data_IF_977265906810
#
_entry.id   IF_977265906810
#
_cell.length_a   1.000
_cell.length_b   1.000
_cell.length_c   1.000
_cell.angle_alpha   90.00
_cell.angle_beta   90.00
_cell.angle_gamma   90.00
#
_symmetry.space_group_name_H-M   'P 1'
#
loop_
_entity.id
_entity.type
_entity.pdbx_description
1 polymer ?
#
# COMPACT_ATOMS: atom_id res chain seq x y z
N UNK A 1 20.33 9.02 -11.21
CA UNK A 1 19.69 7.73 -11.41
C UNK A 1 18.42 8.09 -10.78
N UNK A 2 17.73 8.83 -10.65
CA UNK A 2 16.14 8.89 -9.58
C UNK A 2 14.91 9.20 -10.96
N UNK A 3 15.37 9.59 -11.88
CA UNK A 3 14.45 9.65 -13.22
C UNK A 3 13.93 8.36 -14.07
N UNK A 4 14.73 7.36 -14.52
CA UNK A 4 14.24 6.37 -14.57
C UNK A 4 13.23 5.55 -13.36
N UNK A 5 13.38 5.45 -12.34
CA UNK A 5 12.61 4.68 -11.75
C UNK A 5 11.13 5.16 -10.90
N UNK A 6 10.80 6.68 -11.34
CA UNK A 6 10.01 7.38 -11.32
C UNK A 6 8.71 7.16 -13.15
N UNK A 7 9.28 6.60 -13.95
CA UNK A 7 8.55 6.69 -14.92
C UNK A 7 7.40 5.58 -15.03
N UNK A 8 7.51 4.71 -14.38
CA UNK A 8 6.44 3.70 -14.33
C UNK A 8 5.21 3.93 -13.59
N UNK A 9 5.46 4.73 -12.63
CA UNK A 9 4.29 5.50 -11.72
C UNK A 9 3.80 6.38 -12.55
N UNK A 10 4.67 7.21 -13.24
CA UNK A 10 3.94 8.22 -14.08
C UNK A 10 3.22 7.68 -15.24
N UNK A 11 3.57 6.74 -15.66
CA UNK A 11 3.11 5.62 -17.02
C UNK A 11 1.39 5.07 -16.66
N UNK A 12 1.54 4.57 -15.71
CA UNK A 12 0.61 3.75 -14.73
C UNK A 12 -0.29 4.82 -14.28
N UNK A 13 0.00 6.30 -14.17
CA UNK A 13 -1.16 6.91 -13.67
C UNK A 13 -1.55 8.02 -14.88
N UNK A 14 -1.36 7.63 -15.80
CA UNK A 14 -1.56 8.34 -17.25
C UNK A 14 -2.24 7.70 -18.34
N UNK A 15 -1.97 6.26 -17.99
CA UNK A 15 -3.10 5.10 -19.08
C UNK A 15 -4.46 5.37 -18.46
N UNK A 16 -5.10 6.08 -19.18
CA UNK A 16 -6.18 6.38 -19.50
C UNK A 16 -7.03 5.59 -20.68
N UNK A 17 -6.55 5.24 -21.74
CA UNK A 17 -6.96 3.88 -22.89
C UNK A 17 -6.25 2.70 -22.70
N UNK A 18 -7.04 1.97 -23.47
CA UNK A 18 -6.42 0.22 -23.50
C UNK A 18 -5.24 0.39 -24.12
N UNK A 19 -4.65 1.12 -25.33
CA UNK A 19 -3.32 1.10 -25.70
C UNK A 19 -2.04 1.66 -25.18
N UNK A 20 -2.68 2.71 -23.96
CA UNK A 20 -1.52 3.51 -22.84
C UNK A 20 -1.33 2.48 -22.14
N UNK A 21 -2.06 1.21 -21.68
CA UNK A 21 -2.31 0.34 -20.62
C UNK A 21 -1.19 -0.99 -20.92
N UNK A 22 -1.32 -1.42 -22.59
CA UNK A 22 -0.70 -1.98 -22.88
C UNK A 22 0.94 -2.21 -22.97
N UNK A 23 1.42 -0.79 -23.30
CA UNK A 23 2.34 0.18 -23.43
C UNK A 23 2.56 0.30 -21.73
N UNK A 24 1.96 0.57 -20.68
CA UNK A 24 2.39 0.25 -19.14
C UNK A 24 2.57 -1.37 -18.62
N UNK A 25 2.11 -2.06 -19.45
CA UNK A 25 2.12 -3.63 -19.05
C UNK A 25 3.56 -3.79 -19.81
N UNK A 26 3.73 -3.63 -20.54
CA UNK A 26 5.28 -4.04 -21.69
C UNK A 26 6.57 -3.26 -20.88
N UNK A 27 6.30 -1.74 -20.36
CA UNK A 27 7.22 -1.28 -19.89
C UNK A 27 7.14 -1.89 -18.62
N UNK A 28 6.29 -2.43 -17.67
CA UNK A 28 6.62 -3.14 -16.36
C UNK A 28 7.19 -4.42 -16.46
N UNK A 29 6.91 -5.28 -17.49
CA UNK A 29 7.66 -6.67 -18.05
C UNK A 29 9.25 -6.63 -18.04
N UNK A 30 9.38 -5.52 -18.82
CA UNK A 30 10.63 -4.94 -18.99
C UNK A 30 11.58 -4.35 -17.99
N UNK A 31 10.86 -4.01 -17.11
CA UNK A 31 11.64 -2.96 -15.88
C UNK A 31 12.14 -3.71 -14.69
N UNK A 32 13.18 -3.43 -14.22
CA UNK A 32 13.70 -3.66 -13.33
C UNK A 32 13.52 -3.61 -12.08
N UNK A 33 14.03 -4.42 -11.19
CA UNK A 33 13.71 -4.43 -9.59
C UNK A 33 13.51 -3.26 -9.05
N UNK A 34 14.54 -2.20 -9.07
CA UNK A 34 14.61 -1.01 -8.90
C UNK A 34 13.13 -0.23 -9.05
N UNK A 35 13.03 -0.39 -10.35
CA UNK A 35 12.10 0.05 -10.88
C UNK A 35 10.45 -0.21 -10.40
N UNK A 36 10.52 -1.40 -10.23
CA UNK A 36 8.81 -1.77 -9.79
C UNK A 36 8.61 -1.30 -8.18
N UNK A 37 10.13 -1.67 -7.69
CA UNK A 37 10.04 -0.95 -5.95
C UNK A 37 9.68 0.53 -5.72
N UNK A 38 10.43 1.18 -6.54
CA UNK A 38 9.46 2.85 -6.82
C UNK A 38 8.44 2.62 -7.16
N UNK A 39 8.00 1.65 -7.85
CA UNK A 39 6.30 1.87 -8.07
C UNK A 39 5.63 1.56 -6.85
N UNK A 40 6.24 0.15 -6.83
CA UNK A 40 5.05 -0.11 -5.18
C UNK A 40 5.54 1.09 -3.90
N UNK A 41 6.50 1.33 -3.99
CA UNK A 41 6.62 2.59 -2.73
C UNK A 41 5.72 4.04 -2.90
N UNK A 42 5.74 4.14 -4.30
CA UNK A 42 4.33 5.08 -4.76
C UNK A 42 2.97 4.89 -4.79
N UNK A 43 2.59 3.47 -4.65
CA UNK A 43 1.28 3.13 -4.11
C UNK A 43 1.26 2.79 -2.26
N UNK A 44 2.42 2.98 -1.96
CA UNK A 44 2.70 2.75 -0.67
C UNK A 44 2.17 3.94 0.06
N UNK A 45 2.99 5.00 -0.63
CA UNK A 45 2.56 6.25 0.08
C UNK A 45 1.32 7.05 -0.30
N UNK A 46 0.74 6.57 -1.75
CA UNK A 46 -0.45 7.26 -1.81
C UNK A 46 -1.50 6.50 -0.81
N UNK A 47 -1.39 5.34 -0.54
CA UNK A 47 -2.28 4.52 0.50
C UNK A 47 -2.11 5.05 1.98
N UNK A 48 -0.78 5.16 2.24
CA UNK A 48 -0.21 6.29 3.56
C UNK A 48 -1.22 7.53 3.47
N UNK A 49 -0.71 8.16 2.76
CA UNK A 49 -1.69 9.55 3.19
C UNK A 49 -3.13 9.94 2.40
N UNK A 50 -3.86 8.62 2.05
CA UNK A 50 -4.97 8.28 1.61
C UNK A 50 -6.50 8.93 2.71
N UNK A 51 -7.08 9.63 2.27
CA UNK A 51 -8.17 9.75 3.14
C UNK A 51 -9.54 9.11 2.54
N UNK A 52 -10.35 9.11 3.24
CA UNK A 52 -11.69 8.06 2.53
C UNK A 52 -12.01 8.18 1.36
N UNK A 53 -12.24 9.59 0.43
CA UNK A 53 -12.67 9.52 -0.91
C UNK A 53 -11.45 9.08 -1.51
N UNK A 54 -10.26 9.14 -1.41
CA UNK A 54 -9.06 8.80 -2.22
C UNK A 54 -8.80 7.18 -2.10
N UNK A 55 -9.29 6.51 -0.54
CA UNK A 55 -8.93 5.01 -0.64
C UNK A 55 -9.74 4.28 -2.22
N UNK A 56 -11.28 4.88 -2.30
CA UNK A 56 -11.51 4.05 -3.49
C UNK A 56 -11.00 4.34 -5.16
N UNK A 57 -10.01 5.24 -4.98
CA UNK A 57 -9.40 5.56 -5.82
C UNK A 57 -8.03 4.41 -6.11
N UNK A 58 -7.47 4.42 -4.59
CA UNK A 58 -6.14 3.75 -4.40
C UNK A 58 -6.43 2.41 -4.58
N UNK A 59 -7.41 1.31 -4.28
CA UNK A 59 -8.19 0.24 -4.56
C UNK A 59 -8.23 -0.01 -6.03
N UNK A 60 -8.83 0.85 -6.63
CA UNK A 60 -9.35 0.77 -8.33
C UNK A 60 -7.51 0.72 -9.03
N UNK A 61 -6.76 1.45 -8.31
CA UNK A 61 -4.79 1.54 -8.96
C UNK A 61 -4.56 0.25 -8.68
N UNK A 62 -4.65 -0.31 -7.32
CA UNK A 62 -4.28 -1.62 -7.00
C UNK A 62 -4.67 -2.76 -8.15
N UNK A 63 -6.17 -2.89 -8.09
CA UNK A 63 -6.47 -3.71 -9.30
C UNK A 63 -5.88 -3.41 -10.74
N UNK A 64 -6.09 -2.28 -11.14
CA UNK A 64 -5.21 -2.11 -12.37
C UNK A 64 -3.91 -2.55 -12.34
N UNK A 65 -2.49 -2.15 -11.50
CA UNK A 65 -1.67 -2.89 -11.10
C UNK A 65 -1.60 -3.94 -10.74
N UNK A 66 -2.39 -5.25 -10.42
CA UNK A 66 -2.66 -6.05 -10.19
C UNK A 66 -2.54 -6.75 -11.50
N UNK A 67 -3.47 -6.80 -12.70
CA UNK A 67 -3.73 -7.01 -13.97
C UNK A 67 -2.91 -6.39 -15.02
N UNK A 68 -2.24 -5.93 -14.91
CA UNK A 68 -1.01 -4.98 -15.05
C UNK A 68 0.38 -6.03 -15.15
N UNK A 69 0.58 -6.56 -13.58
CA UNK A 69 1.73 -7.05 -13.20
C UNK A 69 0.95 -8.53 -12.33
N UNK A 70 0.70 -9.16 -12.66
CA UNK A 70 0.15 -10.60 -12.27
C UNK A 70 0.89 -11.54 -11.08
N UNK A 71 2.02 -11.51 -11.57
CA UNK A 71 2.73 -11.96 -10.71
C UNK A 71 4.12 -11.46 -10.46
N UNK A 72 3.91 -10.51 -9.39
CA UNK A 72 5.60 -9.66 -9.09
C UNK A 72 6.26 -10.43 -8.72
N UNK A 73 6.23 -12.03 -7.81
CA UNK A 73 6.98 -12.70 -7.95
C UNK A 73 8.48 -13.09 -8.17
N UNK A 74 7.54 -13.12 -9.64
CA UNK A 74 9.02 -13.34 -10.88
C UNK A 74 9.86 -12.20 -10.69
N UNK A 75 9.58 -10.92 -10.01
CA UNK A 75 10.75 -9.98 -9.75
C UNK A 75 11.67 -10.28 -8.86
N UNK A 76 10.65 -10.31 -7.80
CA UNK A 76 11.66 -10.74 -6.20
C UNK A 76 10.01 -11.66 -5.43
N UNK A 77 10.75 -13.08 -4.82
CA UNK A 77 9.74 -13.53 -4.00
C UNK A 77 9.22 -13.00 -2.76
N UNK A 78 9.60 -12.05 -2.30
CA UNK A 78 9.08 -11.18 -1.16
C UNK A 78 7.76 -10.57 -1.65
N UNK A 79 7.86 -10.26 -3.16
CA UNK A 79 6.42 -9.41 -3.60
C UNK A 79 5.18 -10.65 -4.13
N UNK A 80 5.39 -11.94 -3.95
CA UNK A 80 4.72 -12.83 -4.29
C UNK A 80 3.38 -12.55 -3.91
N UNK A 81 2.83 -12.19 -2.79
CA UNK A 81 1.71 -11.83 -2.32
C UNK A 81 1.68 -10.20 -1.95
N UNK A 82 2.29 -9.08 -2.59
CA UNK A 82 2.17 -7.80 -2.78
C UNK A 82 0.57 -6.77 -2.74
N UNK A 83 0.11 -7.61 -4.22
CA UNK A 83 -1.28 -7.44 -4.63
C UNK A 83 -2.63 -7.62 -3.34
N UNK A 84 -2.56 -8.77 -3.10
CA UNK A 84 -3.43 -9.09 -1.82
C UNK A 84 -2.80 -7.88 -0.47
N UNK A 85 -1.34 -8.08 -0.02
CA UNK A 85 -1.06 -7.35 0.97
C UNK A 85 -1.72 -5.95 1.00
N UNK A 86 -1.35 -4.97 -0.19
CA UNK A 86 -1.42 -3.96 -0.53
C UNK A 86 -3.25 -3.38 -0.50
N UNK A 87 -4.09 -4.42 -0.89
CA UNK A 87 -5.50 -4.76 -0.86
C UNK A 87 -6.06 -4.72 0.26
N UNK A 88 -5.61 -5.83 0.93
CA UNK A 88 -5.95 -5.89 2.39
C UNK A 88 -5.38 -4.68 3.36
N UNK A 89 -4.43 -4.03 3.19
CA UNK A 89 -4.02 -3.27 3.78
C UNK A 89 -5.00 -1.57 3.64
N UNK A 90 -5.26 -1.88 2.70
CA UNK A 90 -6.25 -0.47 2.21
C UNK A 90 -8.04 -0.63 2.86
N UNK A 91 -8.36 -2.22 2.77
CA UNK A 91 -9.44 -2.57 3.35
C UNK A 91 -9.49 -2.10 5.28
N UNK A 92 -8.82 -2.64 5.16
CA UNK A 92 -8.57 -1.96 7.08
C UNK A 92 -8.28 -0.61 7.00
N UNK A 93 -7.62 0.16 6.66
CA UNK A 93 -7.39 1.54 7.09
C UNK A 93 -8.74 2.62 6.14
N UNK A 94 -9.65 1.73 5.02
CA UNK A 94 -10.56 1.91 5.27
C UNK A 94 -12.02 1.86 6.59
N UNK A 95 -11.78 0.78 6.99
CA UNK A 95 -12.77 0.72 7.99
C UNK A 95 -12.32 1.42 9.27
N UNK A 96 -10.99 1.83 9.93
CA UNK A 96 -10.58 2.84 10.39
C UNK A 96 -11.52 3.80 10.57
N UNK A 97 -10.59 4.38 9.39
CA UNK A 97 -11.34 5.80 8.77
C UNK A 97 -13.01 5.38 8.99
N UNK A 98 -13.75 4.37 8.41
CA UNK A 98 -15.19 4.82 8.74
C UNK A 98 -15.80 4.14 10.08
N UNK A 99 -14.72 3.88 10.48
CA UNK A 99 -15.34 3.82 12.15
C UNK A 99 -15.14 4.93 12.90
N UNK A 100 -13.84 5.82 12.95
CA UNK A 100 -13.42 6.60 14.09
C UNK A 100 -14.40 7.93 12.65
N UNK A 101 -15.32 9.13 13.49
CA UNK A 101 -15.81 10.64 12.86
C UNK A 101 -14.53 10.96 12.89
N UNK A 102 -14.34 11.90 11.26
CA UNK A 102 -13.64 12.39 11.11
C UNK A 102 -13.47 13.71 11.87
N UNK A 103 -14.43 14.15 13.07
CA UNK A 103 -14.19 15.32 14.29
C UNK A 103 -13.48 14.68 15.32
N UNK A 104 -13.18 13.71 15.45
CA UNK A 104 -12.26 12.74 16.83
C UNK A 104 -10.51 12.85 15.68
N UNK A 105 -10.13 12.92 14.60
CA UNK A 105 -8.93 12.50 14.46
C UNK A 105 -8.05 13.82 14.36
N UNK A 106 -8.46 14.83 15.10
CA UNK A 106 -7.61 15.77 15.42
C UNK A 106 -6.93 15.38 16.45
N UNK A 107 -5.78 15.23 17.00
CA UNK A 107 -4.71 15.69 17.78
C UNK A 107 -3.45 14.43 17.52
N UNK A 108 -3.01 13.82 18.54
CA UNK A 108 -1.69 13.01 18.65
C UNK A 108 -2.40 11.14 18.78
N UNK A 109 -2.45 10.33 18.18
CA UNK A 109 -2.82 8.60 17.79
C UNK A 109 -1.00 8.40 17.72
N UNK A 110 -1.45 6.98 18.52
CA UNK A 110 -0.97 5.92 18.52
C UNK A 110 -0.99 4.92 18.41
N UNK A 111 0.03 4.06 18.20
CA UNK A 111 -0.28 2.26 18.00
C UNK A 111 0.38 1.56 19.04
N UNK A 112 -0.88 0.50 19.91
CA UNK A 112 0.35 -0.52 20.76
C UNK A 112 -0.08 -1.95 20.03
N UNK A 113 1.36 -2.37 20.40
CA UNK A 113 0.57 -3.66 19.79
C UNK A 113 1.23 -4.65 21.01
N UNK A 114 0.58 -5.63 21.69
CA UNK A 114 0.95 -6.69 22.23
C UNK A 114 0.52 -7.93 21.42
N UNK A 115 1.96 -8.59 21.34
CA UNK A 115 1.25 -9.70 20.20
C UNK A 115 2.03 -11.12 21.05
N UNK A 116 0.81 -11.37 21.60
CA UNK A 116 1.09 -12.81 22.33
C UNK A 116 2.08 -13.69 22.65
N UNK A 117 1.91 -14.06 20.99
CA UNK A 117 2.74 -14.49 20.14
C UNK A 117 4.18 -14.67 19.85
N UNK A 118 5.04 -13.18 19.91
CA UNK A 118 6.40 -13.27 19.82
C UNK A 118 6.65 -12.71 21.45
N UNK A 119 8.02 -12.93 21.52
CA UNK A 119 8.96 -12.52 22.28
C UNK A 119 9.37 -11.03 22.75
N UNK A 120 9.28 -10.21 21.74
CA UNK A 120 9.19 -9.01 21.82
C UNK A 120 8.32 -8.44 23.12
N UNK A 121 8.67 -7.05 24.06
CA UNK A 121 7.46 -6.58 24.27
C UNK A 121 6.42 -5.98 23.64
N UNK A 122 5.75 -5.22 24.61
CA UNK A 122 4.70 -4.63 24.13
C UNK A 122 5.45 -3.31 23.60
N UNK A 123 5.10 -2.65 22.28
CA UNK A 123 5.63 -2.03 21.23
C UNK A 123 4.51 -1.15 20.94
N UNK A 124 5.07 0.26 21.79
CA UNK A 124 4.06 1.68 21.32
C UNK A 124 4.66 2.66 19.90
N UNK A 125 3.79 2.78 19.49
CA UNK A 125 4.58 3.64 18.25
C UNK A 125 3.80 5.41 18.35
N UNK A 126 4.22 6.09 19.10
CA UNK A 126 3.34 7.13 19.42
C UNK A 126 3.33 8.57 18.34
N UNK A 127 2.95 9.61 18.47
CA UNK A 127 3.15 11.10 17.82
C UNK A 127 2.90 10.71 16.19
N UNK A 128 2.01 10.12 16.06
CA UNK A 128 1.09 9.58 14.58
C UNK A 128 -0.13 10.68 14.47
N UNK A 129 -0.27 11.34 13.37
CA UNK A 129 -1.49 11.89 12.57
C UNK A 129 -2.79 10.38 12.83
N UNK A 130 -3.70 10.47 12.62
CA UNK A 130 -5.38 9.53 12.33
C UNK A 130 -4.74 8.81 11.21
N UNK A 131 -4.64 9.52 9.93
CA UNK A 131 -4.20 8.58 8.91
C UNK A 131 -2.93 7.62 8.12
N UNK A 132 -1.69 8.34 9.53
CA UNK A 132 -0.40 7.55 9.77
C UNK A 132 -0.97 6.44 10.80
N UNK A 133 -1.60 6.64 11.83
CA UNK A 133 -1.86 5.57 12.80
C UNK A 133 -3.32 4.29 11.82
N UNK A 134 -4.04 4.67 11.30
CA UNK A 134 -5.21 3.98 10.59
C UNK A 134 -4.30 2.85 9.41
N UNK A 135 -3.17 3.91 8.71
CA UNK A 135 -2.53 3.10 7.98
C UNK A 135 -1.61 1.98 8.81
N UNK A 136 -0.96 1.98 9.72
CA UNK A 136 -0.01 1.43 10.95
C UNK A 136 -0.83 0.39 11.49
N UNK A 137 -2.32 0.69 12.18
CA UNK A 137 -3.27 -0.28 12.45
C UNK A 137 -2.97 -1.42 11.21
N UNK A 138 -3.89 -1.27 9.77
CA UNK A 138 -3.54 -2.11 9.16
C UNK A 138 -2.28 -3.31 8.80
N UNK A 139 -1.43 -2.43 9.02
CA UNK A 139 -0.01 -2.69 8.51
C UNK A 139 0.42 -4.09 9.42
N UNK A 140 0.41 -3.68 10.83
CA UNK A 140 0.69 -4.63 11.75
C UNK A 140 -0.65 -5.73 11.58
N UNK A 141 -2.05 -5.67 11.78
CA UNK A 141 -3.27 -6.33 11.41
C UNK A 141 -2.94 -7.70 10.14
N UNK A 142 -2.16 -7.29 9.29
CA UNK A 142 -1.67 -7.99 8.42
C UNK A 142 -0.70 -8.82 8.82
N UNK A 143 0.03 -8.65 9.39
CA UNK A 143 1.51 -9.61 10.00
C UNK A 143 1.10 -10.49 11.68
N UNK A 144 -0.04 -9.93 12.23
CA UNK A 144 -0.67 -10.59 13.17
C UNK A 144 -1.67 -12.15 12.64
N UNK A 145 -2.22 -11.81 11.54
CA UNK A 145 -3.21 -12.76 10.77
C UNK A 145 -2.08 -13.64 10.30
N UNK A 146 -1.31 -14.18 10.20
CA UNK A 146 -0.06 -14.81 9.57
C UNK A 146 0.31 -15.31 10.74
N UNK A 147 0.09 -15.28 11.97
CA UNK A 147 0.70 -16.20 13.13
C UNK A 147 -0.63 -16.60 13.96
N UNK A 148 -1.58 -16.44 14.00
CA UNK A 148 -2.90 -16.81 14.33
C UNK A 148 -3.19 -17.89 13.21
#
# INVERSE_FOLDING_TARGET
>A
MDQENVMLYTKFSQAATEAEFEEFQEAAERSGYASFRAFLDKLQHDLKAGEEAELAVIAEKLQKAKKAMPEPGKLSPSWANIWEELTQLASFKREVIQTIPAVEWEGEWQIVLDNPHTKDEVVCYPSLSFLEAAYLFGYFKLDLKRNE
#
